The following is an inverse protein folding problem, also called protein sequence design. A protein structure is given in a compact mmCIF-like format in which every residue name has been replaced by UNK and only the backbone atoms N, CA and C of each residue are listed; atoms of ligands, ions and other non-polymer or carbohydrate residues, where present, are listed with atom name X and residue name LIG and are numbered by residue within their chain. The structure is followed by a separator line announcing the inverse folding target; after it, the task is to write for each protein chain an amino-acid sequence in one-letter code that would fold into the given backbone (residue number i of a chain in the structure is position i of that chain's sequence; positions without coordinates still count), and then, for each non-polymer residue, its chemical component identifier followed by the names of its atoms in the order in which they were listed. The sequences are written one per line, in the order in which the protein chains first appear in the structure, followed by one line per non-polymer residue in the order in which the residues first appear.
data_IF_187299487303
#
_entry.id   IF_187299487303
#
_cell.length_a   1.000
_cell.length_b   1.000
_cell.length_c   1.000
_cell.angle_alpha   90.00
_cell.angle_beta   90.00
_cell.angle_gamma   90.00
#
_symmetry.space_group_name_H-M   'P 1'
#
loop_
_entity.id
_entity.type
_entity.pdbx_description
1 polymer ?
#
# COMPACT_ATOMS: atom_id res chain seq x y z
N UNK A 1 -7.69 23.57 -6.75
CA UNK A 1 -7.98 23.01 -7.59
C UNK A 1 -6.34 22.44 -8.31
N UNK A 2 -5.85 21.04 -7.66
CA UNK A 2 -4.57 21.13 -7.53
C UNK A 2 -4.23 21.29 -9.30
N UNK A 3 -3.04 21.97 -9.45
CA UNK A 3 -2.62 21.69 -10.70
C UNK A 3 -2.56 20.46 -11.40
N UNK A 4 -2.68 19.83 -12.70
CA UNK A 4 -2.93 18.58 -13.51
C UNK A 4 -1.50 18.24 -14.02
N UNK A 5 -0.75 19.24 -13.55
CA UNK A 5 0.79 18.88 -14.07
C UNK A 5 0.82 18.51 -12.73
N UNK A 6 0.70 18.79 -11.51
CA UNK A 6 1.42 18.33 -10.05
C UNK A 6 0.96 16.99 -10.04
N UNK A 7 -0.14 16.36 -10.58
CA UNK A 7 -0.72 15.84 -10.42
C UNK A 7 -0.52 14.28 -11.54
N UNK A 8 0.04 14.68 -12.78
CA UNK A 8 0.79 13.99 -13.66
C UNK A 8 1.91 13.60 -13.29
N UNK A 9 2.70 14.56 -12.85
CA UNK A 9 4.20 14.80 -12.05
C UNK A 9 4.06 13.18 -11.12
N UNK A 10 3.17 13.57 -10.29
CA UNK A 10 3.03 12.81 -9.53
C UNK A 10 2.88 11.03 -9.43
N UNK A 11 1.93 10.98 -10.25
CA UNK A 11 1.24 10.06 -10.81
C UNK A 11 3.05 9.24 -11.89
N UNK A 12 3.65 10.24 -12.55
CA UNK A 12 4.75 10.02 -12.90
C UNK A 12 6.41 9.23 -12.46
N UNK A 13 5.91 9.85 -10.81
CA UNK A 13 7.39 9.95 -10.32
C UNK A 13 6.97 8.16 -9.49
N UNK A 14 5.64 7.80 -9.19
CA UNK A 14 5.21 6.85 -8.15
C UNK A 14 5.52 5.72 -9.53
N UNK A 15 5.18 5.71 -10.26
CA UNK A 15 5.37 5.11 -12.19
C UNK A 15 6.64 4.75 -12.51
N UNK A 16 7.28 5.40 -12.16
CA UNK A 16 9.02 5.26 -12.01
C UNK A 16 9.72 3.91 -11.74
N UNK A 17 10.73 3.69 -12.26
CA UNK A 17 11.83 2.57 -11.80
C UNK A 17 12.04 2.79 -10.37
N UNK A 18 12.46 3.90 -10.25
CA UNK A 18 13.12 4.15 -9.03
C UNK A 18 12.52 4.73 -7.86
N UNK A 19 11.29 4.16 -7.76
CA UNK A 19 10.22 3.91 -6.70
C UNK A 19 9.96 2.49 -6.66
N UNK A 20 10.19 1.46 -7.71
CA UNK A 20 9.53 0.41 -7.58
C UNK A 20 11.01 -0.71 -7.54
N UNK A 21 12.45 0.07 -7.72
CA UNK A 21 13.37 -0.93 -7.58
C UNK A 21 14.55 -0.25 -6.14
N UNK A 22 13.52 0.51 -5.20
CA UNK A 22 14.28 0.43 -3.56
C UNK A 22 13.77 -0.73 -2.95
N UNK A 23 14.55 -1.71 -3.72
CA UNK A 23 14.74 -3.27 -2.63
C UNK A 23 15.70 -3.06 -1.85
N UNK A 24 14.79 -2.09 -0.56
CA UNK A 24 15.17 -2.02 0.84
C UNK A 24 15.73 -3.82 1.48
N UNK A 25 16.51 -4.40 1.59
CA UNK A 25 16.96 -5.60 1.77
C UNK A 25 16.28 -6.60 2.96
N UNK A 26 15.74 -5.35 3.87
CA UNK A 26 15.17 -5.86 4.97
C UNK A 26 13.90 -4.59 5.57
N UNK A 27 12.55 -5.33 6.42
CA UNK A 27 12.30 -4.09 7.08
C UNK A 27 12.79 -3.07 7.94
N UNK A 28 14.13 -3.71 8.87
CA UNK A 28 14.76 -3.31 9.50
C UNK A 28 15.24 -1.49 9.04
N UNK A 29 16.23 -2.28 7.81
CA UNK A 29 16.63 -1.08 6.69
C UNK A 29 15.88 -0.05 6.33
N UNK A 30 14.59 -0.54 5.61
CA UNK A 30 13.61 0.62 5.13
C UNK A 30 12.94 1.24 6.60
N UNK A 31 12.55 0.69 7.15
CA UNK A 31 12.31 1.75 9.04
C UNK A 31 13.07 2.83 9.28
N UNK A 32 14.67 2.29 9.16
CA UNK A 32 15.75 3.04 9.08
C UNK A 32 15.60 4.18 8.20
N UNK A 33 15.80 4.03 7.22
CA UNK A 33 15.53 5.19 5.82
C UNK A 33 14.61 6.00 6.02
N UNK A 34 13.06 5.59 6.31
CA UNK A 34 11.93 6.40 6.17
C UNK A 34 12.10 7.24 7.46
N UNK A 35 13.11 6.93 8.32
CA UNK A 35 13.17 7.62 9.40
C UNK A 35 14.29 7.86 9.97
N UNK A 36 15.00 8.05 9.15
CA UNK A 36 16.48 8.93 8.89
C UNK A 36 16.91 10.44 7.72
N UNK A 37 17.71 10.69 8.47
CA UNK A 37 17.65 12.61 7.77
C UNK A 37 18.90 12.46 7.50
N UNK A 38 18.57 12.25 6.17
CA UNK A 38 20.24 12.62 5.44
C UNK A 38 20.79 13.62 5.63
N UNK A 39 19.92 14.65 6.05
CA UNK A 39 20.96 16.30 6.18
C UNK A 39 21.72 15.98 7.31
N UNK A 40 20.86 15.58 8.45
CA UNK A 40 21.43 15.92 9.84
C UNK A 40 22.10 14.56 10.53
N UNK A 41 22.20 13.57 9.31
CA UNK A 41 22.84 11.97 9.91
C UNK A 41 22.20 11.59 11.25
N UNK A 42 20.77 11.76 11.13
CA UNK A 42 20.34 11.46 12.60
C UNK A 42 18.81 10.73 12.44
N UNK A 43 18.41 10.11 13.57
CA UNK A 43 16.89 9.55 13.32
C UNK A 43 15.83 11.21 13.57
N UNK A 44 15.04 11.61 12.61
CA UNK A 44 14.26 12.49 12.71
C UNK A 44 13.36 12.86 14.22
N UNK A 45 12.90 12.25 14.89
CA UNK A 45 12.92 12.00 16.88
C UNK A 45 13.46 10.59 17.54
N UNK A 46 13.66 11.20 18.20
CA UNK A 46 14.61 9.72 19.50
C UNK A 46 13.42 8.93 20.27
N UNK A 47 11.92 9.16 20.07
CA UNK A 47 11.10 8.09 20.01
C UNK A 47 11.50 6.88 19.19
N UNK A 48 11.80 7.59 17.85
CA UNK A 48 12.00 6.29 16.32
C UNK A 48 13.21 5.63 16.77
N UNK A 49 14.39 6.30 16.68
CA UNK A 49 15.53 5.77 17.26
C UNK A 49 15.63 4.62 18.29
N UNK A 50 14.64 4.98 19.73
CA UNK A 50 14.78 4.17 20.46
C UNK A 50 13.93 3.19 20.16
N UNK A 51 12.84 2.91 19.56
CA UNK A 51 11.98 1.97 18.85
C UNK A 51 12.85 1.00 17.49
N UNK A 52 13.90 1.80 16.32
CA UNK A 52 14.87 1.48 16.14
C UNK A 52 15.73 0.65 16.77
N UNK A 53 16.35 0.77 17.64
CA UNK A 53 17.52 0.30 18.61
C UNK A 53 16.41 -0.95 19.18
N UNK A 54 15.63 -0.84 20.03
CA UNK A 54 14.19 -2.24 20.37
C UNK A 54 14.19 -3.03 19.38
N UNK A 55 14.51 -2.97 18.31
CA UNK A 55 13.93 -3.82 16.98
C UNK A 55 15.22 -4.35 16.78
N UNK A 56 16.16 -3.57 16.86
CA UNK A 56 17.52 -4.26 16.05
C UNK A 56 18.16 -5.87 17.49
N UNK A 57 17.54 -5.09 18.72
CA UNK A 57 18.17 -5.73 20.56
C UNK A 57 17.53 -6.84 20.14
N UNK A 58 16.13 -6.81 19.68
CA UNK A 58 15.14 -8.06 19.76
C UNK A 58 15.41 -9.35 18.59
N UNK A 59 15.92 -8.78 17.88
CA UNK A 59 16.25 -9.37 16.53
C UNK A 59 17.22 -9.88 16.93
N UNK A 60 18.59 -9.11 16.76
CA UNK A 60 20.48 -9.87 17.69
C UNK A 60 19.55 -11.30 18.81
N UNK A 61 18.64 -11.05 19.38
CA UNK A 61 18.49 -11.85 20.60
C UNK A 61 17.46 -13.26 19.87
N UNK A 62 17.62 -13.50 18.88
CA UNK A 62 16.74 -14.40 17.96
C UNK A 62 17.62 -15.43 17.16
N UNK A 63 16.84 -16.62 17.09
CA UNK A 63 17.88 -17.74 16.31
C UNK A 63 18.10 -17.15 14.80
N UNK A 64 19.36 -17.22 14.25
CA UNK A 64 19.81 -17.21 13.02
C UNK A 64 18.72 -17.81 11.96
N UNK A 65 18.54 -19.24 12.21
CA UNK A 65 17.39 -20.14 11.45
C UNK A 65 16.13 -20.08 11.16
N UNK A 66 15.29 -18.91 12.17
CA UNK A 66 14.06 -17.96 11.67
C UNK A 66 14.01 -17.28 10.49
N UNK A 67 13.06 -17.36 10.02
CA UNK A 67 12.49 -16.21 8.70
C UNK A 67 12.75 -15.00 9.35
N UNK A 68 14.07 -14.02 9.09
CA UNK A 68 14.26 -12.75 9.25
C UNK A 68 12.95 -12.09 9.21
N UNK A 69 12.20 -11.96 7.67
CA UNK A 69 11.58 -11.13 7.14
C UNK A 69 10.04 -11.22 8.45
N UNK A 70 9.38 -12.45 8.85
CA UNK A 70 8.16 -13.05 9.96
C UNK A 70 8.57 -12.51 11.13
N UNK A 71 9.66 -12.56 11.18
CA UNK A 71 10.32 -12.45 13.05
C UNK A 71 10.39 -11.07 13.09
N UNK A 72 10.90 -9.92 12.15
CA UNK A 72 10.95 -9.16 12.46
C UNK A 72 9.96 -8.09 12.37
N UNK A 73 8.78 -8.22 11.47
CA UNK A 73 7.38 -8.11 11.41
C UNK A 73 6.90 -8.59 12.39
N UNK A 74 7.24 -9.43 13.33
CA UNK A 74 6.47 -9.80 14.50
C UNK A 74 7.01 -8.71 15.56
N UNK A 75 8.09 -8.67 15.56
CA UNK A 75 8.75 -7.61 16.60
C UNK A 75 8.66 -6.24 16.69
N UNK A 76 8.46 -5.35 15.42
CA UNK A 76 7.71 -4.35 14.85
C UNK A 76 6.33 -4.29 15.21
N UNK A 77 5.22 -5.00 15.34
CA UNK A 77 4.24 -5.29 15.62
C UNK A 77 3.94 -4.50 16.97
N UNK A 78 5.17 -5.33 18.22
CA UNK A 78 5.40 -6.25 19.56
C UNK A 78 5.45 -4.38 20.03
N UNK A 79 6.62 -3.57 19.56
CA UNK A 79 7.13 -2.50 19.45
C UNK A 79 6.32 -1.38 19.21
N UNK A 80 5.70 -1.29 18.51
CA UNK A 80 4.94 0.08 18.02
C UNK A 80 3.48 -0.24 17.55
N UNK A 81 2.93 -1.71 18.07
CA UNK A 81 1.86 -1.96 18.74
C UNK A 81 0.20 -1.11 17.21
N UNK A 82 0.65 -1.94 16.18
CA UNK A 82 0.48 -1.88 15.38
C UNK A 82 1.01 -2.90 14.05
N UNK A 83 -0.36 -3.30 13.20
CA UNK A 83 -0.19 -4.59 11.76
C UNK A 83 0.51 -3.35 10.85
N UNK A 84 2.01 -3.51 10.75
CA UNK A 84 2.34 -2.10 9.44
C UNK A 84 1.78 -2.58 8.32
N UNK A 85 1.00 -1.22 8.11
CA UNK A 85 -0.22 -1.58 6.89
C UNK A 85 1.37 -1.61 5.64
N UNK A 86 1.77 -2.18 5.42
CA UNK A 86 3.27 -2.20 4.44
C UNK A 86 2.26 -3.01 3.38
N UNK A 87 1.59 -3.24 2.70
CA UNK A 87 0.45 -3.28 1.39
C UNK A 87 1.75 -3.53 0.20
N UNK A 88 1.57 -5.04 0.05
CA UNK A 88 2.78 -5.26 -1.39
C UNK A 88 2.09 -4.54 -2.31
N UNK A 89 2.69 -3.69 -3.11
CA UNK A 89 2.02 -2.87 -4.17
C UNK A 89 1.75 -1.27 -4.20
N UNK A 90 1.56 -1.26 -3.21
CA UNK A 90 1.03 0.55 -2.99
C UNK A 90 2.48 1.25 -2.32
N UNK A 91 3.58 0.66 -2.57
CA UNK A 91 4.81 1.61 -2.03
C UNK A 91 4.66 2.11 -0.88
N UNK A 92 4.87 0.98 0.10
CA UNK A 92 5.40 1.86 1.55
C UNK A 92 5.03 3.12 1.81
N UNK A 93 3.62 3.10 1.52
CA UNK A 93 2.48 4.46 2.22
C UNK A 93 1.77 3.87 3.45
N UNK A 94 2.63 4.50 4.46
CA UNK A 94 1.77 4.19 5.58
C UNK A 94 0.01 4.74 5.60
N UNK A 95 -1.28 3.84 5.33
CA UNK A 95 -2.21 4.41 5.21
C UNK A 95 -2.23 4.92 6.86
N UNK A 96 -2.29 6.29 6.99
CA UNK A 96 -2.88 7.31 8.24
C UNK A 96 -3.99 6.18 8.84
N UNK A 97 -4.30 6.24 9.80
CA UNK A 97 -5.04 5.79 10.73
C UNK A 97 -6.15 6.97 10.58
N UNK A 98 -7.91 6.75 10.15
CA UNK A 98 -8.75 7.38 9.83
C UNK A 98 -8.93 8.28 11.75
N UNK A 99 -8.36 9.43 11.46
CA UNK A 99 -8.25 10.37 12.60
C UNK A 99 -9.71 11.05 12.59
N UNK A 100 -10.59 11.14 13.53
CA UNK A 100 -12.31 12.16 13.97
C UNK A 100 -11.29 13.70 12.91
N UNK A 101 -10.33 13.87 13.10
CA UNK A 101 -10.09 15.31 12.60
C UNK A 101 -10.20 15.17 11.03
N UNK A 102 -9.51 13.76 10.46
CA UNK A 102 -9.64 13.89 9.10
C UNK A 102 -11.19 13.93 8.15
N UNK A 103 -11.74 13.82 9.15
CA UNK A 103 -13.40 13.74 8.79
C UNK A 103 -13.89 15.20 8.10
N UNK A 104 -13.25 16.00 9.08
CA UNK A 104 -13.29 17.48 8.66
C UNK A 104 -13.14 17.76 7.49
N UNK A 105 -12.06 17.89 6.74
CA UNK A 105 -11.30 17.82 5.93
C UNK A 105 -11.76 17.69 4.42
N UNK A 106 -12.49 19.06 3.92
CA UNK A 106 -12.51 19.18 2.70
C UNK A 106 -12.06 18.41 1.61
N UNK A 107 -11.23 17.95 1.39
CA UNK A 107 -10.26 17.40 0.35
C UNK A 107 -10.74 15.65 0.91
N UNK A 108 -10.42 15.40 2.31
CA UNK A 108 -11.14 14.10 2.62
C UNK A 108 -12.29 13.34 2.06
N UNK A 109 -12.77 14.36 2.30
CA UNK A 109 -14.56 14.52 2.32
C UNK A 109 -14.70 13.95 0.69
N UNK A 110 -13.91 14.98 -0.13
CA UNK A 110 -14.17 14.72 -1.92
C UNK A 110 -13.54 13.35 -2.10
N UNK A 111 -12.30 13.63 -1.39
CA UNK A 111 -11.97 11.90 -2.08
C UNK A 111 -12.36 10.17 -1.70
N UNK A 112 -13.29 10.88 -0.64
CA UNK A 112 -14.39 9.43 -0.46
C UNK A 112 -15.26 9.27 -0.83
N UNK A 113 -15.69 10.72 -1.43
CA UNK A 113 -17.14 10.86 -1.90
C UNK A 113 -16.40 10.02 -3.33
N UNK A 114 -15.42 10.86 -4.04
CA UNK A 114 -15.15 10.40 -5.81
C UNK A 114 -14.93 8.42 -5.45
N UNK A 115 -13.86 7.87 -4.13
CA UNK A 115 -13.93 6.72 -4.05
C UNK A 115 -14.81 5.92 -4.54
N UNK A 116 -16.54 6.22 -3.52
CA UNK A 116 -17.26 5.80 -3.52
C UNK A 116 -17.51 5.72 -5.28
N UNK A 117 -18.22 6.77 -5.92
CA UNK A 117 -18.44 6.84 -7.02
C UNK A 117 -17.74 5.84 -8.11
N UNK A 118 -16.30 5.86 -8.23
CA UNK A 118 -15.60 4.89 -8.39
C UNK A 118 -15.44 3.51 -8.28
N UNK A 119 -16.25 3.51 -7.15
CA UNK A 119 -16.29 1.58 -6.86
C UNK A 119 -17.84 1.38 -7.50
N UNK A 120 -19.24 2.35 -7.71
CA UNK A 120 -19.87 1.89 -8.27
C UNK A 120 -19.80 1.48 -9.28
N UNK A 121 -19.06 2.80 -9.87
CA UNK A 121 -18.89 2.81 -11.64
C UNK A 121 -18.53 1.26 -12.08
N UNK A 122 -17.30 0.79 -11.40
CA UNK A 122 -16.53 -0.29 -11.51
C UNK A 122 -17.42 -1.39 -11.59
N UNK A 123 -18.01 -1.48 -10.08
CA UNK A 123 -19.05 -2.56 -9.82
C UNK A 123 -20.20 -2.62 -11.14
N UNK A 124 -20.61 -1.14 -11.73
CA UNK A 124 -21.20 -1.16 -13.15
C UNK A 124 -20.50 -1.78 -14.41
N UNK A 125 -19.84 -1.57 -14.46
CA UNK A 125 -18.76 -2.36 -15.64
C UNK A 125 -18.58 -4.11 -15.19
N UNK A 126 -18.08 -3.78 -14.24
CA UNK A 126 -17.88 -5.72 -14.26
C UNK A 126 -19.60 -6.72 -14.47
N UNK A 127 -20.59 -6.10 -14.26
CA UNK A 127 -21.53 -6.22 -14.34
C UNK A 127 -22.25 -6.16 -15.92
N UNK A 128 -21.89 -5.17 -16.27
CA UNK A 128 -21.98 -5.14 -17.59
C UNK A 128 -21.28 -6.21 -18.51
N UNK A 129 -19.98 -6.46 -18.28
CA UNK A 129 -19.35 -7.69 -18.27
C UNK A 129 -19.83 -8.86 -18.53
N UNK A 130 -20.13 -9.26 -17.11
CA UNK A 130 -20.88 -10.72 -16.79
C UNK A 130 -21.49 -11.15 -17.43
N UNK A 131 -22.83 -9.99 -18.11
CA UNK A 131 -24.02 -10.00 -18.87
C UNK A 131 -23.30 -10.37 -20.51
N UNK A 132 -22.50 -9.68 -20.70
CA UNK A 132 -21.87 -9.56 -22.44
C UNK A 132 -21.09 -11.13 -22.03
N UNK A 133 -20.45 -11.98 -21.37
CA UNK A 133 -20.02 -12.75 -21.05
C UNK A 133 -20.70 -14.19 -20.49
N UNK A 134 -22.42 -13.63 -20.22
CA UNK A 134 -23.34 -15.08 -19.96
C UNK A 134 -23.82 -15.26 -21.86
N UNK A 135 -23.94 -14.11 -22.31
CA UNK A 135 -25.37 -13.95 -23.88
C UNK A 135 -23.68 -14.27 -25.00
N UNK A 136 -22.66 -14.42 -24.52
CA UNK A 136 -21.60 -14.94 -25.59
C UNK A 136 -21.66 -16.67 -25.35
N UNK A 137 -21.67 -16.76 -24.32
CA UNK A 137 -21.96 -18.46 -23.86
C UNK A 137 -23.18 -18.86 -24.39
N UNK A 138 -24.47 -18.48 -23.75
CA UNK A 138 -25.84 -18.69 -24.92
C UNK A 138 -25.54 -18.73 -26.38
N UNK A 139 -24.77 -17.97 -27.22
CA UNK A 139 -24.93 -18.13 -28.61
C UNK A 139 -24.01 -19.15 -28.68
N UNK A 140 -22.95 -19.08 -28.10
CA UNK A 140 -21.72 -19.96 -28.42
C UNK A 140 -22.69 -21.40 -28.53
N UNK A 141 -23.68 -21.77 -27.53
CA UNK A 141 -23.83 -23.04 -27.49
C UNK A 141 -25.26 -22.81 -28.29
N UNK A 142 -26.30 -22.31 -28.39
CA UNK A 142 -26.78 -22.27 -29.73
C UNK A 142 -26.19 -22.44 -31.12
N UNK A 143 -25.01 -22.06 -31.57
CA UNK A 143 -23.79 -22.30 -32.24
C UNK A 143 -24.15 -23.65 -32.64
N UNK A 144 -23.11 -24.30 -31.39
CA UNK A 144 -22.83 -25.80 -31.29
C UNK A 144 -24.12 -26.77 -31.56
N UNK A 145 -25.32 -26.03 -31.18
CA UNK A 145 -26.57 -27.50 -31.11
C UNK A 145 -27.24 -27.50 -32.88
N UNK A 146 -26.85 -26.17 -33.41
CA UNK A 146 -27.06 -26.14 -34.96
C UNK A 146 -26.05 -27.10 -36.13
N UNK A 147 -24.74 -27.18 -35.66
CA UNK A 147 -23.96 -28.31 -36.39
C UNK A 147 -23.62 -29.57 -36.07
N UNK A 148 -24.69 -29.55 -34.97
CA UNK A 148 -24.91 -31.36 -35.10
C UNK A 148 -26.10 -32.11 -36.03
#
# INVERSE_FOLDING_TARGET
MEDKLVWEWLCQRWASGAFKDDVTPNLVAFYKEKHWSRQKEKFINAIVEHNYNLVVEKLNEKDPDEEIEEVATSIFKDILGYKFGYAKGLAHSVIPNRFPSMQKNKAFVCLVTENERNKTCAEMYKSKLDQIMGQMAAMRRNFSEYEK
#
